data_IF_770505823612
#
_entry.id   IF_770505823612
#
_cell.length_a   1.000
_cell.length_b   1.000
_cell.length_c   1.000
_cell.angle_alpha   90.00
_cell.angle_beta   90.00
_cell.angle_gamma   90.00
#
_symmetry.space_group_name_H-M   'P 1'
#
loop_
_entity.id
_entity.type
_entity.pdbx_description
1 polymer ?
#
# COMPACT_ATOMS: atom_id res chain seq x y z
N UNK A 1 21.95 4.36 12.64
CA UNK A 1 23.12 4.75 12.62
C UNK A 1 22.66 5.10 14.34
N UNK A 2 23.94 4.32 14.39
CA UNK A 2 23.75 5.26 16.38
C UNK A 2 24.10 6.56 16.84
N UNK A 3 23.38 7.28 17.02
CA UNK A 3 23.93 8.67 17.33
C UNK A 3 24.68 8.68 18.81
N UNK A 4 25.73 8.84 19.35
CA UNK A 4 26.68 9.16 20.45
C UNK A 4 26.31 10.56 20.41
N UNK A 5 26.45 10.97 21.51
CA UNK A 5 25.85 12.77 22.30
C UNK A 5 27.36 12.85 22.70
N UNK A 6 28.00 13.75 22.10
CA UNK A 6 29.57 14.47 22.94
C UNK A 6 28.62 15.51 24.07
N UNK A 7 28.37 15.60 25.10
CA UNK A 7 27.87 16.35 26.06
C UNK A 7 28.03 14.90 26.90
N UNK A 8 28.61 14.60 27.09
CA UNK A 8 30.07 13.54 27.99
C UNK A 8 30.79 13.83 28.04
N UNK A 9 30.90 15.61 27.41
CA UNK A 9 32.23 16.25 26.73
C UNK A 9 32.90 16.76 28.51
N UNK A 10 33.30 16.09 29.89
CA UNK A 10 33.46 16.90 30.87
C UNK A 10 34.07 15.46 32.00
N UNK A 11 35.16 14.74 31.22
CA UNK A 11 36.11 13.64 32.13
C UNK A 11 37.47 13.60 31.36
N UNK A 12 38.54 14.10 31.33
CA UNK A 12 39.50 14.02 31.33
C UNK A 12 40.22 12.62 32.24
N UNK A 13 39.16 11.12 31.82
CA UNK A 13 39.65 10.01 32.34
C UNK A 13 38.98 8.97 31.67
N UNK A 14 40.34 8.06 31.32
CA UNK A 14 39.81 7.13 30.48
C UNK A 14 38.90 5.86 31.30
N UNK A 15 37.46 6.27 31.53
CA UNK A 15 36.46 5.70 32.02
C UNK A 15 35.65 5.10 30.95
N UNK A 16 35.32 3.78 30.69
CA UNK A 16 34.47 3.23 29.53
C UNK A 16 33.53 3.91 29.19
N UNK A 17 32.75 4.66 27.97
CA UNK A 17 32.06 5.23 27.01
C UNK A 17 30.92 4.38 27.62
N UNK A 18 30.03 4.62 28.54
CA UNK A 18 28.40 4.43 28.63
C UNK A 18 27.30 4.93 27.81
N UNK A 19 26.71 4.22 27.13
CA UNK A 19 25.93 5.41 26.21
C UNK A 19 24.39 5.92 27.63
N UNK A 20 24.61 6.79 27.29
CA UNK A 20 23.54 7.32 27.77
C UNK A 20 21.82 6.67 28.18
N UNK A 21 21.32 6.29 29.20
CA UNK A 21 20.18 5.68 28.97
C UNK A 21 19.29 6.81 29.00
N UNK A 22 18.16 7.21 28.45
CA UNK A 22 16.78 8.01 28.60
C UNK A 22 16.07 7.95 29.94
N UNK A 23 16.22 6.97 30.36
CA UNK A 23 14.74 6.39 30.97
C UNK A 23 15.32 6.04 32.53
N UNK A 24 16.79 6.38 32.90
CA UNK A 24 17.81 6.49 34.24
C UNK A 24 17.44 8.14 34.77
N UNK A 25 17.76 8.09 36.52
CA UNK A 25 16.92 8.95 36.74
C UNK A 25 18.12 10.67 36.89
N UNK A 26 19.15 10.08 35.86
CA UNK A 26 20.43 10.46 35.71
C UNK A 26 20.37 11.07 33.88
N UNK A 27 19.32 10.96 33.40
CA UNK A 27 19.64 11.31 31.83
C UNK A 27 20.46 12.41 32.07
N UNK A 28 21.36 12.94 31.07
CA UNK A 28 21.28 14.01 30.45
C UNK A 28 20.54 14.97 29.39
N UNK A 29 20.04 16.38 29.46
CA UNK A 29 19.32 17.46 29.41
C UNK A 29 19.00 17.04 27.75
N UNK A 30 20.28 16.82 26.90
CA UNK A 30 19.51 16.40 25.50
C UNK A 30 18.52 15.10 25.33
N UNK A 31 19.37 14.15 26.10
CA UNK A 31 17.92 13.01 25.95
C UNK A 31 17.00 13.05 26.51
N UNK A 32 16.97 13.68 27.54
CA UNK A 32 15.30 14.14 28.13
C UNK A 32 14.77 14.66 27.33
N UNK A 33 15.21 16.02 26.24
CA UNK A 33 14.16 16.81 25.63
C UNK A 33 13.86 16.05 24.17
N UNK A 34 14.64 14.92 23.93
CA UNK A 34 14.34 13.63 22.82
C UNK A 34 13.46 13.16 23.13
N UNK A 35 13.43 12.36 24.39
CA UNK A 35 12.49 11.73 24.94
C UNK A 35 11.06 12.17 24.55
N UNK A 36 10.97 13.47 25.27
CA UNK A 36 9.90 13.94 25.37
C UNK A 36 9.33 14.51 23.96
N UNK A 37 10.10 14.85 22.84
CA UNK A 37 9.94 15.01 21.42
C UNK A 37 9.28 13.74 21.03
N UNK A 38 10.02 12.52 20.77
CA UNK A 38 9.53 11.29 20.67
C UNK A 38 8.54 10.99 20.92
N UNK A 39 8.11 11.51 22.41
CA UNK A 39 6.91 11.10 23.20
C UNK A 39 5.28 12.21 22.46
N UNK A 40 5.89 13.32 22.08
CA UNK A 40 4.88 14.33 21.05
C UNK A 40 4.65 14.12 19.49
N UNK A 41 6.13 13.32 18.71
CA UNK A 41 5.59 12.54 17.60
C UNK A 41 5.03 11.48 17.75
N UNK A 42 5.05 10.72 18.58
CA UNK A 42 4.01 9.41 18.92
C UNK A 42 2.37 10.10 19.00
N UNK A 43 2.29 10.59 19.74
CA UNK A 43 1.09 11.89 20.22
C UNK A 43 0.24 12.00 18.99
N UNK A 44 1.18 13.43 18.09
CA UNK A 44 0.64 13.72 17.27
C UNK A 44 0.33 12.46 16.20
N UNK A 45 0.95 11.64 16.04
CA UNK A 45 0.73 10.26 14.98
C UNK A 45 -0.54 9.63 15.37
N UNK A 46 -0.73 9.26 16.55
CA UNK A 46 -1.89 8.89 17.02
C UNK A 46 -3.10 10.05 16.97
N UNK A 47 -3.36 10.78 17.15
CA UNK A 47 -4.11 12.21 16.70
C UNK A 47 -4.32 12.01 15.30
N UNK A 48 -3.43 12.10 14.16
CA UNK A 48 -3.34 12.13 13.10
C UNK A 48 -4.05 10.84 12.37
N UNK A 49 -4.23 9.70 13.20
CA UNK A 49 -4.52 8.86 12.42
C UNK A 49 -5.89 8.45 12.97
N UNK A 50 -6.22 8.83 14.10
CA UNK A 50 -7.51 9.04 14.52
C UNK A 50 -8.48 10.05 13.89
N UNK A 51 -7.75 10.89 13.13
CA UNK A 51 -8.57 12.38 12.18
C UNK A 51 -8.81 11.51 10.52
N UNK A 52 -7.39 11.12 10.29
CA UNK A 52 -7.74 10.25 9.16
C UNK A 52 -8.61 9.38 9.17
N UNK A 53 -8.62 8.14 9.91
CA UNK A 53 -9.91 7.35 10.38
C UNK A 53 -11.38 8.04 10.27
N UNK A 54 -11.81 9.33 10.93
CA UNK A 54 -12.89 10.04 10.82
C UNK A 54 -13.16 10.69 9.86
N UNK A 55 -11.96 11.14 9.01
CA UNK A 55 -11.99 11.28 7.59
C UNK A 55 -12.69 10.14 6.68
N UNK A 56 -12.01 8.83 6.94
CA UNK A 56 -12.20 7.90 6.10
C UNK A 56 -13.75 7.55 6.14
N UNK A 57 -14.11 7.57 7.78
CA UNK A 57 -15.90 7.24 7.62
C UNK A 57 -16.81 8.32 7.05
N UNK A 58 -16.18 9.72 7.22
CA UNK A 58 -17.16 10.54 6.79
C UNK A 58 -17.19 10.96 5.33
N UNK A 59 -16.01 10.37 4.68
CA UNK A 59 -15.80 10.12 3.14
C UNK A 59 -16.62 9.45 2.66
N UNK A 60 -16.84 7.97 3.41
CA UNK A 60 -17.90 6.80 3.03
C UNK A 60 -19.04 7.54 3.36
N UNK A 61 -19.54 7.83 4.34
CA UNK A 61 -21.29 8.51 3.88
C UNK A 61 -21.25 9.21 2.79
N UNK A 62 -20.41 9.88 2.75
CA UNK A 62 -20.83 11.66 1.93
C UNK A 62 -20.78 10.34 0.39
N UNK A 63 -20.17 9.37 -0.10
CA UNK A 63 -20.73 8.58 -0.66
C UNK A 63 -21.49 7.66 -0.89
N UNK A 64 -22.07 7.21 0.39
CA UNK A 64 -23.37 6.51 -0.10
C UNK A 64 -24.11 7.44 -0.45
N UNK A 65 -24.33 8.55 0.26
CA UNK A 65 -25.52 9.70 -0.05
C UNK A 65 -25.34 10.02 -1.73
N UNK A 66 -24.20 10.67 -2.11
CA UNK A 66 -23.71 11.32 -3.45
C UNK A 66 -23.84 10.01 -4.24
N UNK A 67 -23.06 9.17 -4.38
CA UNK A 67 -22.39 8.41 -5.55
C UNK A 67 -23.94 7.47 -5.92
N UNK A 68 -24.97 8.11 -6.96
CA UNK A 68 -26.13 7.64 -7.48
C UNK A 68 -25.82 6.84 -8.29
N UNK A 69 -24.65 6.91 -9.12
CA UNK A 69 -24.40 5.55 -10.00
C UNK A 69 -24.05 4.61 -9.30
N UNK A 70 -23.33 4.15 -8.26
CA UNK A 70 -22.72 3.09 -7.82
C UNK A 70 -23.32 2.46 -7.30
N UNK A 71 -24.19 3.37 -6.31
CA UNK A 71 -25.43 2.20 -5.70
C UNK A 71 -26.72 2.37 -6.16
N UNK A 72 -26.98 2.51 -7.08
CA UNK A 72 -28.70 2.82 -7.81
C UNK A 72 -28.28 1.32 -8.86
N UNK A 73 -26.79 0.92 -9.50
CA UNK A 73 -26.89 0.24 -10.47
C UNK A 73 -26.84 -1.47 -9.82
N UNK A 74 -27.55 -2.28 -10.10
CA UNK A 74 -27.55 -3.33 -9.44
C UNK A 74 -25.62 -3.96 -9.87
N UNK A 75 -25.70 -5.19 -8.92
CA UNK A 75 -24.23 -5.71 -9.04
C UNK A 75 -23.73 -6.17 -10.24
N UNK A 76 -24.81 -6.86 -11.14
CA UNK A 76 -24.73 -7.27 -12.26
C UNK A 76 -24.53 -6.88 -13.23
N UNK A 77 -25.21 -5.73 -13.62
CA UNK A 77 -25.02 -4.34 -14.69
C UNK A 77 -23.70 -4.08 -14.27
N UNK A 78 -22.98 -3.56 -13.16
CA UNK A 78 -21.69 -3.24 -12.99
C UNK A 78 -20.85 -4.14 -13.26
N UNK A 79 -20.95 -5.57 -13.39
CA UNK A 79 -20.09 -6.62 -13.46
C UNK A 79 -20.11 -6.55 -15.03
N UNK A 80 -21.34 -7.01 -16.00
CA UNK A 80 -21.13 -6.82 -17.15
C UNK A 80 -20.34 -5.36 -17.62
N UNK A 81 -20.68 -4.70 -17.04
CA UNK A 81 -19.64 -3.05 -17.67
C UNK A 81 -17.92 -3.43 -17.06
N UNK A 82 -17.68 -3.96 -15.82
CA UNK A 82 -16.54 -4.70 -15.88
C UNK A 82 -16.00 -5.52 -16.78
N UNK A 83 -16.28 -6.44 -17.32
CA UNK A 83 -16.32 -7.51 -18.15
C UNK A 83 -15.66 -6.59 -19.61
N UNK A 84 -16.63 -5.43 -20.13
CA UNK A 84 -16.53 -4.98 -21.06
C UNK A 84 -15.17 -3.50 -21.42
N UNK A 85 -14.11 -3.96 -20.02
CA UNK A 85 -12.94 -2.77 -19.42
C UNK A 85 -11.96 -4.23 -19.79
N UNK A 86 -12.12 -5.22 -20.25
CA UNK A 86 -11.00 -6.15 -20.40
C UNK A 86 -11.16 -6.55 -21.61
N UNK A 87 -9.99 -6.42 -22.90
CA UNK A 87 -9.70 -6.97 -24.14
C UNK A 87 -9.75 -8.34 -24.33
N UNK A 88 -11.05 -8.62 -25.35
CA UNK A 88 -11.30 -10.09 -25.71
C UNK A 88 -10.24 -10.72 -25.80
N UNK A 89 -9.21 -10.39 -26.49
CA UNK A 89 -7.87 -10.78 -26.92
C UNK A 89 -6.63 -10.74 -25.91
N UNK A 90 -6.99 -10.74 -24.38
CA UNK A 90 -5.80 -10.41 -23.63
C UNK A 90 -5.38 -12.06 -23.45
N UNK A 91 -6.05 -13.09 -24.27
CA UNK A 91 -4.98 -14.50 -24.03
C UNK A 91 -3.74 -14.71 -25.29
N UNK A 92 -3.92 -13.87 -26.44
CA UNK A 92 -2.90 -13.57 -27.44
C UNK A 92 -1.91 -12.78 -27.53
N UNK A 93 -2.14 -12.22 -25.68
CA UNK A 93 -1.01 -11.21 -25.81
C UNK A 93 0.11 -11.39 -25.41
N UNK A 94 1.03 -11.33 -26.81
CA UNK A 94 2.96 -12.04 -26.36
C UNK A 94 3.14 -11.17 -25.74
N UNK A 95 3.75 -11.75 -24.34
CA UNK A 95 4.01 -10.58 -23.33
C UNK A 95 5.53 -10.55 -23.29
N UNK A 96 5.96 -11.29 -24.50
CA UNK A 96 7.46 -11.25 -25.08
C UNK A 96 7.87 -9.70 -25.38
N UNK A 97 6.60 -8.94 -26.31
CA UNK A 97 7.20 -7.81 -27.27
C UNK A 97 6.42 -6.75 -26.26
N UNK A 98 6.48 -6.34 -25.13
CA UNK A 98 6.30 -4.86 -24.29
C UNK A 98 6.09 -3.49 -24.98
N UNK A 99 6.16 -3.33 -26.76
CA UNK A 99 5.99 -2.34 -27.58
C UNK A 99 4.18 -2.38 -27.35
N UNK A 100 3.79 -3.71 -27.40
CA UNK A 100 2.35 -3.71 -27.96
C UNK A 100 0.59 -3.72 -26.86
N UNK A 101 1.56 -4.10 -25.99
CA UNK A 101 0.49 -4.11 -24.77
C UNK A 101 -0.26 -2.74 -24.27
N UNK A 102 -1.14 -2.03 -24.18
CA UNK A 102 -1.49 -0.94 -23.33
C UNK A 102 -1.71 -1.04 -21.84
N UNK A 103 -1.12 -0.62 -21.69
CA UNK A 103 -0.77 -0.89 -19.88
C UNK A 103 -2.16 -1.17 -19.08
N UNK A 104 -3.25 -0.19 -19.48
CA UNK A 104 -4.47 -0.59 -18.69
C UNK A 104 -5.35 -1.99 -18.91
N UNK A 105 -4.62 -2.95 -19.73
CA UNK A 105 -5.51 -3.52 -20.35
C UNK A 105 -4.90 -5.11 -19.02
N UNK A 106 -3.45 -5.12 -18.53
CA UNK A 106 -3.33 -5.43 -17.42
C UNK A 106 -3.37 -5.60 -16.03
N UNK A 107 -3.65 -4.18 -15.66
CA UNK A 107 -4.23 -3.51 -14.92
C UNK A 107 -5.67 -3.65 -14.58
N UNK A 108 -6.54 -3.55 -15.34
CA UNK A 108 -7.84 -3.54 -15.54
C UNK A 108 -8.90 -3.91 -14.64
N UNK A 109 -8.43 -5.00 -13.62
CA UNK A 109 -9.36 -5.61 -12.67
C UNK A 109 -9.00 -5.26 -11.16
N UNK A 110 -7.17 -4.90 -10.95
CA UNK A 110 -6.76 -4.00 -10.06
C UNK A 110 -7.39 -2.91 -10.04
N UNK A 111 -7.54 -1.72 -11.34
CA UNK A 111 -7.99 -0.47 -10.99
C UNK A 111 -9.43 -0.42 -10.85
N UNK A 112 -9.71 -0.95 -11.50
CA UNK A 112 -11.71 -1.08 -10.68
C UNK A 112 -11.59 -1.58 -9.81
N UNK A 113 -10.64 -2.13 -8.72
CA UNK A 113 -10.70 -3.16 -7.71
C UNK A 113 -10.54 -2.10 -6.86
N UNK A 114 -10.00 -0.50 -7.03
CA UNK A 114 -9.21 0.35 -6.61
C UNK A 114 -9.86 1.40 -6.13
N UNK A 115 -11.07 1.74 -7.59
CA UNK A 115 -11.99 3.20 -7.51
C UNK A 115 -12.66 3.01 -6.00
N UNK A 116 -13.23 2.45 -5.46
CA UNK A 116 -14.10 2.27 -4.59
C UNK A 116 -14.34 0.89 -3.70
N UNK A 117 -14.76 0.87 -2.10
CA UNK A 117 -15.35 -0.44 -2.14
C UNK A 117 -16.38 -1.30 -2.25
N UNK A 118 -17.43 -0.77 -3.07
CA UNK A 118 -18.17 -1.26 -3.87
C UNK A 118 -17.59 -2.17 -4.66
N UNK A 119 -17.08 -1.14 -5.72
CA UNK A 119 -16.43 -1.27 -7.22
C UNK A 119 -15.80 -2.78 -6.80
N UNK A 120 -14.72 -2.72 -5.71
CA UNK A 120 -13.85 -4.08 -4.92
C UNK A 120 -14.85 -5.24 -5.09
N UNK A 121 -15.57 -5.22 -4.40
CA UNK A 121 -16.41 -6.21 -4.00
C UNK A 121 -17.20 -6.87 -5.18
N UNK A 122 -17.80 -5.81 -6.10
CA UNK A 122 -18.31 -6.21 -7.49
C UNK A 122 -17.31 -6.92 -8.36
N UNK A 123 -16.03 -6.48 -8.46
CA UNK A 123 -15.20 -7.04 -9.10
C UNK A 123 -14.66 -8.14 -8.43
N UNK A 124 -14.34 -8.54 -6.94
CA UNK A 124 -14.29 -9.61 -6.61
C UNK A 124 -15.10 -10.91 -6.77
N UNK A 125 -16.44 -10.69 -7.07
CA UNK A 125 -17.68 -11.78 -7.13
C UNK A 125 -17.44 -11.05 -8.39
N UNK A 126 -16.83 -10.95 -9.26
CA UNK A 126 -17.05 -11.23 -10.58
C UNK A 126 -16.00 -12.36 -11.22
N UNK A 127 -15.90 -13.60 -11.24
CA UNK A 127 -14.94 -14.14 -12.16
C UNK A 127 -13.93 -13.83 -13.06
N UNK A 128 -14.73 -13.35 -13.99
CA UNK A 128 -14.32 -13.49 -15.53
C UNK A 128 -13.30 -12.10 -15.61
N UNK A 129 -13.39 -11.38 -14.70
CA UNK A 129 -12.18 -10.57 -14.63
C UNK A 129 -10.74 -10.36 -13.86
N UNK A 130 -10.55 -11.97 -13.12
CA UNK A 130 -10.00 -12.46 -12.83
C UNK A 130 -9.10 -13.70 -13.44
N UNK A 131 -9.61 -14.45 -15.02
CA UNK A 131 -9.62 -15.22 -15.71
C UNK A 131 -7.57 -15.25 -16.39
N UNK A 132 -7.28 -13.87 -16.10
CA UNK A 132 -5.71 -13.89 -16.78
C UNK A 132 -5.34 -12.83 -15.90
N UNK A 133 -4.37 -12.93 -15.19
CA UNK A 133 -3.30 -11.88 -14.30
C UNK A 133 -2.02 -12.24 -14.78
N UNK A 134 -1.69 -11.17 -15.59
CA UNK A 134 -0.23 -10.60 -16.26
C UNK A 134 0.59 -10.08 -15.64
N UNK A 135 1.56 -11.12 -15.09
CA UNK A 135 2.46 -11.02 -14.03
C UNK A 135 3.59 -10.47 -14.36
N UNK A 136 4.49 -9.05 -14.95
CA UNK A 136 5.30 -8.44 -14.98
C UNK A 136 6.75 -8.33 -14.34
N UNK A 137 7.38 -9.43 -14.54
CA UNK A 137 8.32 -9.78 -13.34
C UNK A 137 9.60 -8.74 -14.33
N UNK A 138 10.04 -7.69 -13.44
CA UNK A 138 11.62 -6.88 -13.74
C UNK A 138 12.82 -7.51 -13.62
N UNK A 139 13.37 -7.71 -14.87
CA UNK A 139 14.49 -8.90 -15.11
C UNK A 139 16.19 -8.11 -14.15
N UNK A 140 15.53 -7.13 -13.11
CA UNK A 140 16.73 -6.47 -12.89
C UNK A 140 17.62 -7.14 -11.56
N UNK A 141 17.40 -7.97 -11.44
CA UNK A 141 18.20 -8.86 -10.50
C UNK A 141 18.15 -10.37 -11.22
N UNK A 142 19.75 -10.41 -11.68
CA UNK A 142 19.81 -11.75 -12.32
C UNK A 142 20.17 -12.91 -11.74
N UNK A 143 19.86 -12.65 -9.90
CA UNK A 143 19.71 -13.56 -8.80
C UNK A 143 18.02 -14.48 -9.11
N UNK A 144 16.94 -14.15 -9.47
CA UNK A 144 16.26 -14.56 -9.32
C UNK A 144 15.23 -14.57 -10.77
N UNK A 145 15.84 -15.58 -12.05
CA UNK A 145 15.04 -15.74 -13.10
C UNK A 145 13.71 -16.75 -12.34
N UNK A 146 12.62 -15.33 -12.41
CA UNK A 146 10.67 -15.86 -12.22
C UNK A 146 10.98 -16.58 -13.63
N UNK A 147 10.50 -17.71 -12.63
CA UNK A 147 9.61 -18.79 -13.76
C UNK A 147 9.15 -18.05 -15.00
N UNK A 148 9.49 -18.31 -15.76
CA UNK A 148 8.10 -18.28 -17.29
C UNK A 148 7.19 -19.04 -17.21
N UNK A 149 5.85 -18.47 -17.43
CA UNK A 149 4.89 -19.33 -17.39
C UNK A 149 4.09 -19.32 -15.82
N UNK A 150 2.84 -18.58 -15.32
CA UNK A 150 2.13 -18.78 -14.73
C UNK A 150 0.68 -18.01 -14.88
N UNK A 151 -0.18 -18.55 -15.98
CA UNK A 151 -1.31 -18.26 -16.26
C UNK A 151 -2.26 -19.59 -14.89
N UNK A 152 -2.38 -18.68 -14.14
CA UNK A 152 -2.81 -19.13 -13.36
C UNK A 152 -4.40 -19.31 -13.74
N UNK A 153 -4.59 -20.33 -14.97
CA UNK A 153 -6.08 -20.52 -14.62
C UNK A 153 -6.56 -20.88 -13.65
N UNK A 154 -7.77 -20.55 -13.21
CA UNK A 154 -8.15 -21.27 -11.64
C UNK A 154 -9.37 -22.02 -12.41
N UNK A 155 -9.16 -22.96 -12.59
CA UNK A 155 -10.31 -24.21 -13.12
C UNK A 155 -11.56 -23.75 -12.12
N UNK A 156 -12.67 -23.33 -12.01
CA UNK A 156 -13.84 -23.83 -11.55
C UNK A 156 -14.50 -24.86 -12.42
#
# INVERSE_FOLDING_TARGET
MSYLCQYCDDLDDASEFLPCDPLKVNACGACQKLLVLQQKINETRLLLNDLKEERRQLKEQANRHHDKLNHRLPPEVASTVFTFCIPEDSMDIDLSNRSGIPQYTISAPLILSAVCRRWRGIAQSTPQLWQTIPIVCHADYPEHACIRDTVISQNL
#
